data_IF_208766912004
#
_entry.id   IF_208766912004
#
_cell.length_a   1.000
_cell.length_b   1.000
_cell.length_c   1.000
_cell.angle_alpha   90.00
_cell.angle_beta   90.00
_cell.angle_gamma   90.00
#
_symmetry.space_group_name_H-M   'P 1'
#
loop_
_entity.id
_entity.type
_entity.pdbx_description
1 polymer ?
#
# COMPACT_ATOMS: atom_id res chain seq x y z
N UNK A 1 -27.59 -1.90 -2.20
CA UNK A 1 -26.39 -2.96 -1.96
C UNK A 1 -25.73 -2.32 -0.14
N UNK A 2 -25.89 -2.81 1.17
CA UNK A 2 -25.83 -2.18 1.85
C UNK A 2 -24.17 -1.96 2.13
N UNK A 3 -23.69 -0.89 2.14
CA UNK A 3 -21.99 -0.93 2.00
C UNK A 3 -21.49 0.04 3.97
N UNK A 4 -20.75 -0.73 4.16
CA UNK A 4 -20.23 -0.40 5.55
C UNK A 4 -19.28 0.99 5.89
N UNK A 5 -20.10 1.29 6.90
CA UNK A 5 -19.78 2.92 7.17
C UNK A 5 -18.64 3.40 7.06
N UNK A 6 -17.75 2.17 7.96
CA UNK A 6 -15.86 2.36 7.64
C UNK A 6 -15.72 2.57 6.06
N UNK A 7 -16.30 1.65 5.07
CA UNK A 7 -15.81 1.84 3.48
C UNK A 7 -16.31 2.95 3.25
N UNK A 8 -17.35 3.24 3.54
CA UNK A 8 -18.22 4.80 2.86
C UNK A 8 -17.14 6.22 3.70
N UNK A 9 -17.03 6.08 4.62
CA UNK A 9 -16.24 7.06 4.94
C UNK A 9 -14.52 7.15 4.80
N UNK A 10 -13.83 5.76 4.10
CA UNK A 10 -12.62 5.81 3.92
C UNK A 10 -12.26 6.61 3.09
N UNK A 11 -10.69 7.39 3.69
CA UNK A 11 -10.10 8.52 2.63
C UNK A 11 -9.84 8.13 1.19
N UNK A 12 -10.41 8.72 0.20
CA UNK A 12 -9.89 8.97 -1.08
C UNK A 12 -9.09 9.81 -1.59
N UNK A 13 -8.52 10.62 -0.77
CA UNK A 13 -7.16 11.50 -0.94
C UNK A 13 -6.15 11.30 -0.14
N UNK A 14 -5.10 11.69 -0.36
CA UNK A 14 -4.10 11.91 1.18
C UNK A 14 -3.97 12.91 1.89
N UNK A 15 -4.77 14.21 1.83
CA UNK A 15 -5.24 14.92 2.37
C UNK A 15 -6.03 14.69 3.54
N UNK A 16 -7.12 13.53 3.43
CA UNK A 16 -8.33 12.93 4.25
C UNK A 16 -7.74 12.04 5.58
N UNK A 17 -6.99 11.56 5.36
CA UNK A 17 -5.59 10.59 5.66
C UNK A 17 -5.57 10.92 7.14
N UNK A 18 -5.75 10.86 8.16
CA UNK A 18 -5.49 10.91 9.93
C UNK A 18 -4.36 10.54 10.48
N UNK A 19 -3.84 11.14 10.51
CA UNK A 19 -2.20 11.18 11.43
C UNK A 19 -1.15 11.05 10.25
N UNK A 20 0.03 10.63 10.18
CA UNK A 20 1.18 10.13 9.54
C UNK A 20 1.75 11.70 9.10
N UNK A 21 1.61 12.38 9.85
CA UNK A 21 2.03 13.85 9.20
C UNK A 21 3.42 13.58 8.42
N UNK A 22 4.24 13.15 9.28
CA UNK A 22 5.36 12.96 9.21
C UNK A 22 6.00 12.30 7.57
N UNK A 23 4.64 11.45 6.85
CA UNK A 23 5.31 11.12 5.68
C UNK A 23 3.80 11.80 4.42
N UNK A 24 3.10 12.26 5.21
CA UNK A 24 1.66 12.39 4.36
C UNK A 24 1.59 13.94 4.18
N UNK A 25 2.85 15.11 5.21
CA UNK A 25 2.13 16.26 4.89
C UNK A 25 3.18 17.21 3.41
N UNK A 26 2.36 17.92 3.31
CA UNK A 26 2.85 18.64 1.80
C UNK A 26 4.31 18.86 1.88
N UNK A 27 5.20 18.83 2.60
CA UNK A 27 6.31 18.83 2.39
C UNK A 27 6.77 16.90 2.75
N UNK A 28 6.18 15.85 3.10
CA UNK A 28 6.37 14.82 3.53
C UNK A 28 6.90 13.87 1.91
N UNK A 29 7.53 13.24 2.37
CA UNK A 29 8.76 12.18 1.29
C UNK A 29 7.66 11.64 0.40
N UNK A 30 6.75 10.80 1.47
CA UNK A 30 5.56 10.05 0.15
C UNK A 30 5.18 10.88 -0.79
N UNK A 31 4.51 12.36 -0.28
CA UNK A 31 3.87 13.30 -0.92
C UNK A 31 4.63 13.88 -2.32
N UNK A 32 6.05 13.80 -2.02
CA UNK A 32 6.83 14.35 -3.07
C UNK A 32 7.00 13.42 -4.28
N UNK A 33 7.46 12.27 -3.46
CA UNK A 33 7.15 11.01 -4.71
C UNK A 33 6.01 10.59 -4.92
N UNK A 34 5.14 10.67 -4.62
CA UNK A 34 4.03 10.87 -5.67
C UNK A 34 4.21 12.05 -6.52
N UNK A 35 4.44 13.29 -6.10
CA UNK A 35 4.26 14.68 -7.33
C UNK A 35 5.16 14.12 -7.97
N UNK A 36 6.49 13.68 -7.80
CA UNK A 36 7.03 13.57 -9.64
C UNK A 36 6.58 12.64 -10.83
N UNK A 37 5.67 11.94 -10.60
CA UNK A 37 4.78 11.25 -11.08
C UNK A 37 5.96 10.00 -11.44
N UNK A 38 6.55 9.20 -10.66
CA UNK A 38 7.28 7.98 -10.30
C UNK A 38 6.60 7.56 -9.13
N UNK A 39 6.59 6.14 -9.09
CA UNK A 39 6.02 5.29 -8.20
C UNK A 39 6.69 4.38 -7.90
N UNK A 40 7.80 4.36 -6.96
CA UNK A 40 8.85 3.22 -6.60
C UNK A 40 8.12 2.29 -5.60
N UNK A 41 8.54 0.99 -5.36
CA UNK A 41 8.29 0.26 -4.89
C UNK A 41 8.67 0.59 -3.29
N UNK A 42 7.62 0.22 -2.77
CA UNK A 42 7.33 0.58 -0.83
C UNK A 42 7.15 -0.47 -0.34
N UNK A 43 7.63 -0.26 1.06
CA UNK A 43 7.11 -1.14 2.18
C UNK A 43 6.93 0.15 3.40
N UNK A 44 5.51 -0.60 3.61
CA UNK A 44 5.01 0.17 4.61
C UNK A 44 4.71 -0.77 5.88
N UNK A 45 5.36 -0.43 7.03
CA UNK A 45 5.72 -0.82 8.09
C UNK A 45 4.60 -0.69 9.21
N UNK A 46 4.13 -0.95 10.31
CA UNK A 46 3.71 -0.71 11.68
C UNK A 46 2.85 -1.03 12.20
N UNK A 47 1.81 -0.47 12.98
CA UNK A 47 0.49 -1.29 13.48
C UNK A 47 -0.46 -1.36 12.73
N UNK A 48 -1.38 -2.28 12.64
CA UNK A 48 -2.80 -2.04 12.31
C UNK A 48 -3.17 -1.27 12.66
N UNK A 49 -4.75 -0.86 11.21
CA UNK A 49 -5.20 0.17 11.31
C UNK A 49 -4.75 1.54 11.53
N UNK A 50 -3.21 1.87 10.79
CA UNK A 50 -2.89 3.09 10.45
C UNK A 50 -2.83 3.50 9.48
N UNK A 51 -3.91 2.68 8.35
CA UNK A 51 -4.08 3.72 7.41
C UNK A 51 -2.95 3.32 6.17
N UNK A 52 -2.54 1.85 6.01
CA UNK A 52 -1.69 1.51 5.32
C UNK A 52 -2.26 1.05 3.84
N UNK A 53 -3.89 0.35 4.13
CA UNK A 53 -4.23 -0.07 3.03
C UNK A 53 -4.90 1.06 1.83
N UNK A 54 -4.85 1.76 3.36
CA UNK A 54 -5.78 2.95 2.72
C UNK A 54 -4.71 4.12 1.60
N UNK A 55 -3.28 4.15 2.12
CA UNK A 55 -2.68 5.38 1.67
C UNK A 55 -2.42 4.43 0.71
N UNK A 56 -2.53 2.61 -0.11
CA UNK A 56 -2.23 2.15 -0.72
C UNK A 56 -3.54 2.18 -2.41
N UNK A 57 -4.05 2.27 -1.74
CA UNK A 57 -5.92 2.40 -2.48
C UNK A 57 -5.69 3.90 -2.73
N UNK A 58 -5.48 4.71 -2.39
CA UNK A 58 -5.10 6.26 -3.19
C UNK A 58 -4.12 6.49 -3.89
N UNK A 59 -2.78 5.80 -3.83
CA UNK A 59 -1.88 5.82 -4.91
C UNK A 59 -2.22 5.05 -6.00
N UNK A 60 -2.89 3.99 -6.05
CA UNK A 60 -3.50 3.28 -7.02
C UNK A 60 -4.52 4.11 -8.14
N UNK A 61 -5.38 4.91 -7.35
CA UNK A 61 -6.32 5.81 -8.29
C UNK A 61 -5.74 6.62 -8.57
N UNK A 62 -4.70 7.40 -7.80
CA UNK A 62 -4.31 8.55 -8.73
C UNK A 62 -3.12 8.39 -9.69
N UNK A 63 -2.52 6.70 -10.14
CA UNK A 63 -1.45 6.47 -10.85
C UNK A 63 -2.40 5.53 -12.00
N UNK A 64 -3.46 5.78 -11.82
CA UNK A 64 -4.49 4.76 -13.38
C UNK A 64 -4.46 3.41 -13.29
N UNK A 65 -2.91 2.82 -12.04
CA UNK A 65 -2.70 1.54 -12.09
C UNK A 65 -3.77 0.35 -12.00
N UNK A 66 -3.79 -0.70 -12.39
CA UNK A 66 -4.64 -1.58 -11.26
C UNK A 66 -4.04 -1.74 -10.13
N UNK A 67 -5.10 -2.00 -9.11
CA UNK A 67 -4.70 -2.69 -7.57
C UNK A 67 -4.98 -3.86 -7.86
N UNK A 68 -3.91 -4.63 -7.57
CA UNK A 68 -4.14 -5.88 -7.01
C UNK A 68 -3.83 -6.10 -5.79
N UNK A 69 -4.87 -6.77 -4.91
CA UNK A 69 -4.14 -7.34 -3.17
C UNK A 69 -4.11 -8.79 -2.77
N UNK A 70 -2.86 -8.69 -2.54
CA UNK A 70 -2.30 -10.59 -1.88
C UNK A 70 -2.71 -10.36 -0.37
N UNK A 71 -2.87 -11.38 0.41
CA UNK A 71 -2.15 -11.34 1.97
C UNK A 71 -1.39 -12.51 1.48
N UNK A 72 -0.25 -12.34 2.11
CA UNK A 72 1.02 -13.39 2.07
C UNK A 72 0.52 -14.41 3.19
N UNK A 73 -0.22 -14.15 3.88
CA UNK A 73 -0.98 -15.52 4.94
C UNK A 73 -1.19 -16.68 4.06
N UNK A 74 -2.15 -16.19 3.19
CA UNK A 74 -3.12 -17.30 2.34
C UNK A 74 -2.77 -16.94 0.34
N UNK A 75 -2.00 -16.08 -0.07
CA UNK A 75 -1.09 -16.51 -0.77
C UNK A 75 0.02 -17.39 -1.63
N UNK A 76 -0.19 -17.84 -3.16
CA UNK A 76 1.15 -18.11 -3.64
C UNK A 76 1.66 -17.76 -4.38
N UNK A 77 2.99 -18.48 -5.01
CA UNK A 77 3.80 -17.86 -6.44
C UNK A 77 2.53 -17.93 -7.48
N UNK A 78 1.49 -18.38 -8.06
CA UNK A 78 0.82 -19.43 -8.40
C UNK A 78 0.25 -17.67 -8.51
N UNK A 79 -0.70 -16.71 -7.98
CA UNK A 79 -1.67 -15.84 -7.11
C UNK A 79 -0.19 -14.64 -8.64
N UNK A 80 1.06 -14.71 -7.59
CA UNK A 80 1.44 -13.68 -8.17
C UNK A 80 1.70 -13.82 -9.85
N UNK A 81 2.12 -14.83 -10.51
CA UNK A 81 1.96 -15.22 -12.03
C UNK A 81 0.19 -14.57 -12.33
N UNK A 82 -0.42 -15.01 -11.80
CA UNK A 82 -1.35 -14.36 -12.38
C UNK A 82 -1.88 -13.23 -12.62
N UNK A 83 -1.13 -12.56 -11.55
CA UNK A 83 -1.40 -10.72 -11.71
C UNK A 83 -0.42 -10.66 -12.89
N UNK A 84 0.43 -11.17 -13.13
CA UNK A 84 1.69 -10.76 -14.04
C UNK A 84 1.09 -10.71 -15.77
N UNK A 85 0.30 -12.14 -15.51
CA UNK A 85 0.32 -12.50 -16.77
C UNK A 85 -1.47 -11.35 -17.28
N UNK A 86 -1.78 -10.62 -16.72
CA UNK A 86 -2.86 -9.51 -16.70
C UNK A 86 -2.00 -8.15 -17.01
N UNK A 87 -0.38 -8.20 -17.33
CA UNK A 87 -0.19 -7.07 -17.88
C UNK A 87 0.11 -7.07 -19.22
N UNK A 88 0.25 -5.87 -19.69
CA UNK A 88 -0.17 -5.80 -21.39
C UNK A 88 -1.16 -6.23 -22.23
N UNK A 89 -2.44 -6.24 -21.20
CA UNK A 89 -3.79 -6.83 -21.67
C UNK A 89 -4.79 -5.51 -21.85
N UNK A 90 -5.94 -5.87 -21.54
CA UNK A 90 -7.02 -4.87 -21.66
C UNK A 90 -7.46 -4.74 -19.55
N UNK A 91 -6.98 -5.54 -19.07
CA UNK A 91 -7.40 -5.77 -17.61
C UNK A 91 -6.37 -4.39 -17.02
N UNK A 92 -4.79 -4.44 -17.58
CA UNK A 92 -4.03 -3.62 -16.60
C UNK A 92 -3.07 -2.88 -17.78
N UNK A 93 -3.78 -1.89 -18.68
CA UNK A 93 -3.15 -1.11 -19.98
C UNK A 93 -1.84 -0.39 -18.78
N UNK A 94 -2.32 0.29 -17.60
CA UNK A 94 -1.35 0.93 -17.28
C UNK A 94 0.15 0.36 -16.29
N UNK A 95 -0.18 -1.19 -16.33
CA UNK A 95 0.47 -1.94 -15.56
C UNK A 95 -0.47 -2.08 -14.20
N UNK A 96 -0.11 -2.80 -12.89
CA UNK A 96 -0.30 -3.61 -11.64
C UNK A 96 0.23 -2.62 -10.87
N UNK A 97 -0.13 -2.04 -9.77
CA UNK A 97 -0.20 -1.62 -8.45
C UNK A 97 0.14 -3.04 -7.78
N UNK A 98 0.80 -3.60 -7.28
CA UNK A 98 0.41 -4.81 -5.94
C UNK A 98 0.85 -4.37 -4.79
N UNK A 99 -0.49 -4.72 -3.81
CA UNK A 99 -0.34 -4.34 -2.34
C UNK A 99 -0.42 -6.13 -1.90
N UNK A 100 0.49 -5.98 -1.44
CA UNK A 100 0.84 -7.77 -0.58
C UNK A 100 0.91 -7.27 1.16
N UNK A 101 0.00 -7.52 1.93
CA UNK A 101 -0.05 -7.40 3.02
C UNK A 101 0.30 -8.64 3.52
N UNK A 102 0.61 -8.35 4.69
CA UNK A 102 1.83 -8.96 5.66
C UNK A 102 3.46 -9.80 5.21
N UNK A 103 3.89 -9.23 3.96
CA UNK A 103 4.68 -9.94 3.69
C UNK A 103 5.83 -10.90 4.03
N UNK A 104 5.85 -10.62 5.90
CA UNK A 104 7.09 -11.47 6.90
C UNK A 104 6.52 -13.24 6.43
N UNK A 105 5.12 -13.55 6.06
CA UNK A 105 4.53 -14.65 5.96
C UNK A 105 4.86 -15.71 4.73
N UNK A 106 6.00 -14.42 3.75
CA UNK A 106 6.22 -15.00 2.98
C UNK A 106 7.84 -15.72 3.44
N UNK A 107 8.03 -16.78 2.92
CA UNK A 107 9.42 -17.38 2.97
C UNK A 107 10.20 -16.44 1.97
N UNK A 108 11.89 -16.72 2.01
CA UNK A 108 12.55 -16.56 1.21
C UNK A 108 12.46 -16.89 -0.29
N UNK A 109 11.70 -17.92 -0.79
CA UNK A 109 12.11 -18.11 -2.01
C UNK A 109 10.23 -17.79 -2.37
N UNK A 110 9.52 -17.35 -1.76
CA UNK A 110 7.93 -16.62 -2.59
C UNK A 110 8.60 -15.45 -2.73
N UNK A 111 9.68 -15.12 -1.45
CA UNK A 111 10.34 -12.88 -2.03
C UNK A 111 11.12 -13.28 -3.26
N UNK A 112 11.81 -14.44 -3.58
CA UNK A 112 12.43 -14.33 -4.43
C UNK A 112 11.82 -14.24 -6.11
N UNK A 113 10.93 -15.16 -5.93
CA UNK A 113 10.05 -15.09 -7.00
C UNK A 113 9.28 -13.34 -7.35
N UNK A 114 8.69 -12.83 -6.28
CA UNK A 114 7.99 -11.43 -6.08
C UNK A 114 8.85 -10.68 -6.84
N UNK A 115 10.74 -10.70 -6.39
CA UNK A 115 11.43 -10.05 -6.53
C UNK A 115 11.49 -9.72 -8.58
N UNK A 116 11.41 -10.99 -9.26
CA UNK A 116 11.27 -11.34 -10.66
C UNK A 116 10.44 -10.48 -11.19
N UNK A 117 8.97 -10.52 -10.57
CA UNK A 117 8.41 -9.68 -11.45
C UNK A 117 8.24 -7.99 -10.78
N UNK A 118 8.84 -7.52 -10.09
CA UNK A 118 9.02 -6.38 -9.86
C UNK A 118 10.33 -5.50 -10.83
N UNK A 119 11.22 -6.59 -11.02
CA UNK A 119 12.33 -6.29 -11.26
C UNK A 119 12.57 -5.33 -12.85
N UNK A 120 11.62 -5.78 -13.35
CA UNK A 120 11.12 -4.80 -15.01
C UNK A 120 10.30 -3.51 -14.57
N UNK A 121 9.74 -3.19 -13.65
CA UNK A 121 8.54 -1.88 -12.96
C UNK A 121 7.35 -2.35 -13.79
N UNK A 122 6.66 -3.35 -14.26
CA UNK A 122 5.35 -3.47 -14.73
C UNK A 122 4.77 -3.79 -13.62
N UNK A 123 4.93 -4.29 -12.59
CA UNK A 123 4.14 -4.80 -11.06
C UNK A 123 5.00 -3.42 -10.16
N UNK A 124 4.46 -2.92 -9.56
CA UNK A 124 5.03 -1.86 -8.82
C UNK A 124 4.32 -2.66 -7.04
N UNK A 125 5.40 -2.77 -6.59
CA UNK A 125 5.20 -3.09 -4.96
C UNK A 125 4.64 -2.15 -4.35
N UNK A 126 3.35 -2.65 -3.50
CA UNK A 126 3.52 -1.75 -2.01
C UNK A 126 3.29 -2.71 -0.91
N UNK A 127 4.61 -3.27 -0.35
CA UNK A 127 3.97 -4.41 0.89
C UNK A 127 4.12 -3.78 1.98
N UNK A 128 3.17 -4.38 3.20
CA UNK A 128 3.02 -4.25 3.98
C UNK A 128 3.26 -5.39 5.16
N UNK A 129 3.75 -4.39 6.56
CA UNK A 129 4.17 -5.38 7.49
C UNK A 129 3.86 -4.71 8.96
N UNK A 130 3.54 -4.90 10.03
CA UNK A 130 3.62 -5.17 11.24
C UNK A 130 4.88 -5.32 12.17
N UNK A 131 5.71 -6.01 11.32
CA UNK A 131 6.71 -6.29 11.75
C UNK A 131 7.88 -5.60 11.17
N UNK A 132 9.04 -5.42 11.84
CA UNK A 132 10.52 -4.80 11.47
C UNK A 132 11.03 -5.24 10.19
N UNK A 133 10.57 -4.33 8.97
CA UNK A 133 10.91 -5.29 7.27
C UNK A 133 12.43 -5.77 7.51
N UNK A 134 13.09 -4.43 7.99
CA UNK A 134 14.56 -5.25 8.17
C UNK A 134 14.85 -6.60 8.77
N UNK A 135 14.34 -7.12 9.25
CA UNK A 135 14.70 -8.66 9.77
C UNK A 135 13.51 -9.67 9.29
N UNK A 136 12.57 -9.39 8.46
CA UNK A 136 11.71 -10.40 7.91
C UNK A 136 11.62 -10.30 6.03
N UNK A 137 11.78 -9.00 5.44
CA UNK A 137 11.57 -8.60 4.27
C UNK A 137 13.02 -9.02 3.70
N UNK A 138 13.38 -9.78 2.38
CA UNK A 138 14.58 -10.30 1.58
C UNK A 138 15.28 -8.99 1.57
N UNK A 139 16.54 -8.62 1.65
CA UNK A 139 17.65 -7.79 1.11
C UNK A 139 17.46 -6.86 -0.25
N UNK A 140 17.25 -7.78 -0.84
CA UNK A 140 17.04 -7.65 -2.51
C UNK A 140 16.03 -6.67 -2.89
N UNK A 141 14.38 -7.29 -1.94
CA UNK A 141 13.51 -6.34 -1.90
C UNK A 141 13.70 -5.04 -1.25
N UNK A 142 14.14 -4.95 -0.23
CA UNK A 142 14.54 -4.02 0.73
C UNK A 142 15.63 -2.78 0.08
N UNK A 143 16.59 -2.77 -0.40
CA UNK A 143 17.37 -2.52 -1.60
C UNK A 143 16.89 -1.33 -2.73
N UNK A 144 15.43 -2.23 -3.18
CA UNK A 144 14.68 -1.51 -4.23
C UNK A 144 13.67 -0.96 -3.93
N UNK A 145 13.51 -1.03 -2.60
CA UNK A 145 11.93 -0.30 -2.19
C UNK A 145 12.77 1.40 -1.39
N UNK A 146 11.26 2.10 -1.23
CA UNK A 146 11.58 2.95 -0.24
C UNK A 146 10.55 2.56 0.97
N UNK A 147 10.95 2.48 2.30
CA UNK A 147 10.33 1.81 3.55
C UNK A 147 9.72 3.15 4.23
N UNK A 148 8.49 2.95 4.37
CA UNK A 148 7.43 3.94 5.67
C UNK A 148 7.72 3.39 6.62
N UNK A 149 7.81 3.82 7.81
CA UNK A 149 6.95 3.55 9.30
C UNK A 149 5.70 4.75 9.33
N UNK A 150 4.66 3.44 9.50
CA UNK A 150 3.12 4.27 10.22
C UNK A 150 3.18 3.91 11.64
N UNK A 151 2.67 4.94 12.03
CA UNK A 151 2.43 5.34 13.42
C UNK A 151 0.91 5.26 14.45
N UNK A 152 1.52 4.62 15.08
CA UNK A 152 -0.42 5.13 15.61
C UNK A 152 -1.00 6.47 15.87
N UNK A 153 -2.22 6.64 15.27
CA UNK A 153 -2.77 7.76 15.62
C UNK A 153 -2.67 8.58 16.70
N UNK A 154 -2.63 10.13 16.87
CA UNK A 154 -2.72 10.71 17.63
C UNK A 154 -3.96 10.63 18.22
N UNK A 155 -4.63 11.29 19.48
CA UNK A 155 -5.30 11.09 19.92
C UNK A 155 -6.27 13.19 19.21
N UNK A 156 -5.90 13.76 18.48
CA UNK A 156 -6.03 14.85 17.36
C UNK A 156 -6.64 14.00 16.83
N UNK A 157 -5.89 13.52 15.92
CA UNK A 157 -5.58 12.31 13.95
C UNK A 157 -7.03 11.64 14.90
N UNK A 158 -7.23 11.19 15.94
CA UNK A 158 -8.53 10.16 16.07
C UNK A 158 -9.51 11.18 16.34
N UNK A 159 -9.46 12.05 16.73
CA UNK A 159 -10.77 13.28 16.73
C UNK A 159 -10.79 13.34 15.40
N UNK A 160 -10.19 13.66 14.44
CA UNK A 160 -10.46 14.56 13.23
C UNK A 160 -11.33 13.00 12.63
N UNK A 161 -10.35 12.15 12.76
CA UNK A 161 -11.52 10.60 12.27
C UNK A 161 -13.39 10.83 13.03
N UNK A 162 -13.17 11.25 13.84
CA UNK A 162 -14.79 10.75 14.42
C UNK A 162 -15.28 12.05 14.00
N UNK A 163 -14.85 13.35 14.24
CA UNK A 163 -15.58 14.70 13.53
C UNK A 163 -15.84 14.53 12.15
N UNK A 164 -15.48 13.54 11.41
CA UNK A 164 -15.60 13.12 9.99
C UNK A 164 -16.62 12.30 10.02
N UNK A 165 -16.68 10.84 10.37
CA UNK A 165 -18.05 10.45 10.82
C UNK A 165 -18.86 10.97 10.94
N UNK A 166 -19.18 11.18 12.06
CA UNK A 166 -20.23 12.70 12.57
C UNK A 166 -20.84 13.38 11.88
N UNK A 167 -19.89 14.27 11.19
CA UNK A 167 -20.42 14.85 10.16
C UNK A 167 -21.13 14.78 8.89
N UNK A 168 -20.96 12.80 8.55
CA UNK A 168 -21.45 12.24 7.52
C UNK A 168 -22.89 11.67 8.14
N UNK A 169 -22.77 11.40 9.14
CA UNK A 169 -24.47 11.05 9.59
C UNK A 169 -25.26 11.73 10.50
N UNK A 170 -25.21 12.87 10.46
CA UNK A 170 -25.97 14.31 10.21
C UNK A 170 -26.73 14.59 8.62
#
# INVERSE_FOLDING_TARGET
>A
MYQPLADVLRPKTLDEVCGQEHILAPDGLLRRILASGSVPNMIFYGPSGTGKTTVANIIAAQTHRKLCKLNATTASSADIREIYAQLDTFLAPDGVLLYLDEIQYFNKKQQQTLLEYIENGKITLIASTTENPYFYVYNAILSRSTVFEFKHISPEGAMQAIRRASAYLE
#
